data_IF_742056498113
#
_entry.id   IF_742056498113
#
_cell.length_a   1.000
_cell.length_b   1.000
_cell.length_c   1.000
_cell.angle_alpha   90.00
_cell.angle_beta   90.00
_cell.angle_gamma   90.00
#
_symmetry.space_group_name_H-M   'P 1'
#
loop_
_entity.id
_entity.type
_entity.pdbx_description
1 polymer ?
#
# COMPACT_ATOMS: atom_id res chain seq x y z
N UNK A 1 -2.36 28.22 -9.32
CA UNK A 1 -2.28 26.79 -7.64
C UNK A 1 -2.15 25.70 -8.97
N UNK A 2 -2.03 24.82 -9.12
CA UNK A 2 -2.87 23.01 -9.33
C UNK A 2 -4.18 23.34 -8.35
N UNK A 3 -5.65 22.88 -8.83
CA UNK A 3 -6.15 22.69 -8.60
C UNK A 3 -6.04 21.55 -7.47
N UNK A 4 -6.36 21.87 -6.13
CA UNK A 4 -6.46 20.81 -4.77
C UNK A 4 -7.56 19.35 -5.29
N UNK A 5 -6.86 18.37 -4.76
CA UNK A 5 -7.56 16.98 -5.62
C UNK A 5 -8.94 17.50 -4.89
N UNK A 6 -10.05 17.24 -5.58
CA UNK A 6 -11.34 16.79 -5.14
C UNK A 6 -12.25 15.93 -5.00
N UNK A 7 -12.48 15.04 -4.08
CA UNK A 7 -13.39 13.80 -3.17
C UNK A 7 -14.59 14.20 -3.23
N UNK A 8 -15.68 13.51 -4.05
CA UNK A 8 -16.75 12.99 -4.24
C UNK A 8 -17.50 12.54 -2.79
N UNK A 9 -16.67 11.60 -2.18
CA UNK A 9 -16.99 10.94 -0.68
C UNK A 9 -15.31 10.33 -0.75
N UNK A 10 -15.11 11.40 0.84
CA UNK A 10 -13.65 10.92 1.35
C UNK A 10 -13.31 9.60 1.97
N UNK A 11 -14.40 8.86 2.24
CA UNK A 11 -14.13 7.86 3.00
C UNK A 11 -14.65 6.53 2.12
N UNK A 12 -14.58 7.01 1.01
CA UNK A 12 -14.93 5.89 -0.06
C UNK A 12 -14.34 6.30 -1.79
N UNK A 13 -12.89 6.81 -1.92
CA UNK A 13 -12.73 7.24 -2.72
C UNK A 13 -12.35 6.34 -4.09
N UNK A 14 -12.63 6.96 -5.08
CA UNK A 14 -12.72 6.20 -6.52
C UNK A 14 -11.22 6.28 -7.16
N UNK A 15 -10.70 5.44 -7.82
CA UNK A 15 -9.23 4.60 -8.14
C UNK A 15 -8.81 6.20 -8.90
N UNK A 16 -9.75 7.14 -9.51
CA UNK A 16 -8.94 8.39 -10.01
C UNK A 16 -8.77 9.14 -9.33
N UNK A 17 -9.45 9.64 -8.20
CA UNK A 17 -9.78 10.46 -7.18
C UNK A 17 -8.04 10.20 -6.16
N UNK A 18 -7.92 8.95 -6.03
CA UNK A 18 -6.61 8.58 -5.65
C UNK A 18 -5.12 9.10 -6.35
N UNK A 19 -5.83 8.43 -7.24
CA UNK A 19 -4.66 8.75 -8.42
C UNK A 19 -4.47 10.43 -8.07
N UNK A 20 -5.41 11.26 -8.74
CA UNK A 20 -5.31 12.56 -8.50
C UNK A 20 -4.63 12.88 -7.16
N UNK A 21 -5.13 12.83 -6.15
CA UNK A 21 -4.52 13.10 -5.03
C UNK A 21 -3.11 12.75 -4.92
N UNK A 22 -2.75 11.62 -5.51
CA UNK A 22 -1.03 11.37 -5.16
C UNK A 22 -0.17 11.60 -6.14
N UNK A 23 -0.25 12.03 -7.28
CA UNK A 23 0.47 13.23 -7.97
C UNK A 23 0.10 14.92 -7.68
N UNK A 24 -1.01 15.33 -6.45
CA UNK A 24 -0.93 16.53 -6.33
C UNK A 24 0.08 17.18 -5.75
N UNK A 25 0.24 16.35 -4.38
CA UNK A 25 1.93 16.67 -3.64
C UNK A 25 1.03 17.35 -2.73
N UNK A 26 -0.61 17.49 -1.82
CA UNK A 26 -1.57 17.54 -1.37
C UNK A 26 -1.41 17.02 -0.21
N UNK A 27 -1.46 17.50 1.33
CA UNK A 27 -1.46 16.63 2.65
C UNK A 27 -2.72 15.82 2.33
N UNK A 28 -2.64 14.65 3.75
CA UNK A 28 -3.83 13.41 3.35
C UNK A 28 -4.92 14.26 3.60
N UNK A 29 -6.38 14.08 2.97
CA UNK A 29 -7.61 14.12 2.70
C UNK A 29 -8.15 14.35 4.33
N UNK A 30 -7.75 13.84 5.17
CA UNK A 30 -8.36 13.26 6.49
C UNK A 30 -7.67 12.44 7.04
N UNK A 31 -8.16 12.58 8.47
CA UNK A 31 -7.22 11.33 9.67
C UNK A 31 -7.39 9.96 8.77
N UNK A 32 -6.34 9.18 9.27
CA UNK A 32 -6.16 7.84 8.67
C UNK A 32 -6.47 7.79 7.35
N UNK A 33 -5.82 8.24 6.28
CA UNK A 33 -6.57 8.30 5.12
C UNK A 33 -6.18 7.09 4.64
N UNK A 34 -4.58 6.66 5.37
CA UNK A 34 -3.71 5.79 5.23
C UNK A 34 -4.19 4.33 5.51
N UNK A 35 -5.79 4.38 6.07
CA UNK A 35 -6.28 3.49 6.50
C UNK A 35 -7.45 2.96 5.31
N UNK A 36 -7.87 4.38 5.09
CA UNK A 36 -9.13 4.03 4.03
C UNK A 36 -9.14 3.94 2.58
N UNK A 37 -7.55 4.07 2.24
CA UNK A 37 -7.10 3.64 0.81
C UNK A 37 -6.61 2.37 0.75
N UNK A 38 -6.21 1.65 2.12
CA UNK A 38 -6.14 0.34 2.13
C UNK A 38 -6.85 -0.92 2.34
N UNK A 39 -7.14 -0.92 1.03
CA UNK A 39 -8.65 -2.08 0.50
C UNK A 39 -7.70 -3.17 -0.19
N UNK A 40 -8.32 -4.14 -0.67
CA UNK A 40 -7.74 -4.74 -1.44
C UNK A 40 -8.28 -4.66 -3.08
N UNK A 41 -9.38 -4.28 -3.17
CA UNK A 41 -9.77 -3.18 -4.18
C UNK A 41 -8.66 -2.44 -5.04
N UNK A 42 -7.57 -1.52 -3.97
CA UNK A 42 -7.16 -0.90 -4.40
C UNK A 42 -5.18 -1.36 -4.58
N UNK A 43 -5.62 -2.62 -4.46
CA UNK A 43 -4.22 -3.36 -4.37
C UNK A 43 -3.17 -2.89 -5.75
N UNK A 44 -4.15 -2.93 -6.80
CA UNK A 44 -3.53 -2.89 -7.99
C UNK A 44 -3.00 -1.73 -8.33
N UNK A 45 -3.85 -0.25 -8.14
CA UNK A 45 -3.69 0.87 -8.01
C UNK A 45 -2.49 1.23 -7.32
N UNK A 46 -1.87 0.64 -5.82
CA UNK A 46 -1.38 1.11 -5.10
C UNK A 46 0.08 0.28 -5.77
N UNK A 47 0.14 -0.60 -6.40
CA UNK A 47 1.14 -1.67 -6.90
C UNK A 47 1.47 -0.06 -7.99
N UNK A 48 0.75 -0.01 -8.62
CA UNK A 48 0.90 0.57 -9.92
C UNK A 48 1.38 1.97 -9.55
N UNK A 49 1.17 3.02 -8.66
CA UNK A 49 1.30 4.59 -8.06
C UNK A 49 2.50 4.19 -7.35
N UNK A 50 3.11 3.28 -6.80
CA UNK A 50 4.12 2.79 -5.77
C UNK A 50 5.48 2.40 -6.83
N UNK A 51 5.03 1.81 -7.49
CA UNK A 51 6.09 1.70 -8.76
C UNK A 51 6.76 2.81 -9.51
N UNK A 52 5.79 4.12 -9.61
CA UNK A 52 6.13 5.18 -10.06
C UNK A 52 7.53 6.13 -9.56
N UNK A 53 8.47 6.22 -9.86
CA UNK A 53 9.42 6.67 -8.95
C UNK A 53 9.13 8.51 -8.94
N UNK A 54 8.86 9.09 -9.98
CA UNK A 54 8.07 10.26 -9.77
C UNK A 54 6.78 10.86 -9.10
N UNK A 55 6.10 9.67 -8.40
CA UNK A 55 4.38 10.01 -7.57
C UNK A 55 4.81 10.12 -6.43
N UNK A 56 4.59 11.42 -6.12
CA UNK A 56 4.91 12.24 -5.13
C UNK A 56 4.46 11.66 -3.55
N UNK A 57 2.95 10.99 -3.66
CA UNK A 57 2.62 10.41 -2.24
C UNK A 57 2.90 8.93 -2.30
N UNK A 58 4.48 8.31 -2.96
CA UNK A 58 5.03 7.24 -3.24
C UNK A 58 5.00 6.64 -2.05
N UNK A 59 5.82 7.46 -0.62
CA UNK A 59 6.04 6.85 0.98
C UNK A 59 4.81 6.50 1.42
N UNK A 60 4.10 7.18 1.29
CA UNK A 60 2.54 6.81 1.78
C UNK A 60 1.44 6.21 1.40
N UNK A 61 1.45 5.63 0.19
CA UNK A 61 0.55 4.90 -0.83
C UNK A 61 1.68 3.42 -0.13
N UNK A 62 2.89 3.26 0.38
CA UNK A 62 3.56 2.23 0.32
C UNK A 62 3.35 1.54 1.84
N UNK A 63 3.33 2.77 2.87
CA UNK A 63 1.88 2.58 4.35
C UNK A 63 1.35 1.55 4.33
N UNK A 64 0.26 2.46 3.58
CA UNK A 64 -1.23 1.94 2.95
C UNK A 64 -1.10 0.30 2.07
N UNK A 65 -0.43 0.11 1.68
CA UNK A 65 0.35 -1.54 1.21
C UNK A 65 -0.02 -2.29 2.05
N UNK A 66 1.35 -1.86 3.13
CA UNK A 66 1.57 -2.77 4.37
C UNK A 66 0.20 -2.84 5.09
N UNK A 67 -0.28 -1.81 5.08
CA UNK A 67 -1.92 -1.77 6.21
C UNK A 67 -2.93 -2.67 5.44
N UNK A 68 -3.19 -2.89 4.02
CA UNK A 68 -3.87 -3.94 3.20
C UNK A 68 -3.59 -5.27 3.82
N UNK A 69 -1.94 -5.90 3.54
CA UNK A 69 -2.16 -7.18 4.25
C UNK A 69 -2.04 -7.25 5.79
N UNK A 70 -1.38 -6.27 6.44
CA UNK A 70 -2.06 -6.12 8.31
C UNK A 70 -3.56 -6.27 8.53
N UNK A 71 -4.42 -6.40 7.42
CA UNK A 71 -5.91 -5.85 7.84
C UNK A 71 -6.40 -6.98 7.37
N UNK A 72 -5.97 -7.62 6.20
CA UNK A 72 -6.45 -8.68 5.46
C UNK A 72 -6.62 -10.44 5.89
N UNK A 73 -7.24 -10.94 5.71
CA UNK A 73 -6.99 -12.13 5.77
C UNK A 73 -5.49 -12.81 4.92
N UNK A 74 -5.34 -13.56 5.53
CA UNK A 74 -4.41 -13.95 5.37
C UNK A 74 -3.66 -15.00 4.00
N UNK A 75 -5.17 -15.61 3.91
CA UNK A 75 -5.80 -16.69 2.97
C UNK A 75 -5.93 -15.74 1.19
N UNK A 76 -6.53 -14.73 1.60
CA UNK A 76 -6.89 -13.83 0.55
C UNK A 76 -6.27 -14.13 -0.74
N UNK A 77 -6.20 -14.68 -1.67
CA UNK A 77 -6.16 -15.33 -2.89
C UNK A 77 -5.83 -13.97 -4.21
N UNK A 78 -6.09 -12.74 -3.93
CA UNK A 78 -5.82 -11.76 -4.74
C UNK A 78 -4.56 -11.12 -4.06
N UNK A 79 -4.53 -10.86 -2.84
CA UNK A 79 -3.31 -10.65 -2.37
C UNK A 79 -1.85 -11.46 -2.59
N UNK A 80 -2.11 -13.13 -2.74
CA UNK A 80 -1.29 -13.67 -2.44
C UNK A 80 -0.46 -13.57 -4.00
N UNK A 81 -1.66 -13.80 -4.93
CA UNK A 81 -1.10 -13.21 -6.03
C UNK A 81 -0.29 -12.17 -6.88
N UNK A 82 -0.83 -11.02 -5.56
CA UNK A 82 -0.33 -9.91 -6.23
C UNK A 82 0.99 -10.29 -5.68
N UNK A 83 1.38 -10.59 -4.29
CA UNK A 83 2.59 -10.69 -3.99
C UNK A 83 3.59 -11.53 -4.53
N UNK A 84 3.07 -12.95 -4.76
CA UNK A 84 3.91 -13.55 -6.10
C UNK A 84 4.11 -13.02 -7.20
N UNK A 85 3.84 -11.61 -7.75
CA UNK A 85 4.25 -10.94 -8.95
C UNK A 85 5.09 -10.18 -8.16
N UNK A 86 4.56 -9.38 -7.22
CA UNK A 86 5.94 -8.06 -6.41
C UNK A 86 7.01 -8.56 -6.30
N UNK A 87 7.21 -10.04 -5.56
CA UNK A 87 8.62 -10.15 -4.78
C UNK A 87 9.45 -10.07 -6.48
N UNK A 88 9.10 -10.24 -7.67
CA UNK A 88 9.98 -10.35 -8.76
C UNK A 88 10.06 -8.68 -9.52
N UNK A 89 9.07 -7.67 -9.19
CA UNK A 89 8.90 -6.49 -9.52
C UNK A 89 10.81 -5.48 -9.49
N UNK A 90 10.60 -4.81 -10.56
CA UNK A 90 12.40 -4.44 -10.61
C UNK A 90 12.20 -2.99 -9.41
N UNK A 91 11.19 -2.58 -8.60
CA UNK A 91 10.73 -1.82 -7.56
C UNK A 91 10.99 -2.61 -6.09
N UNK A 92 12.58 -2.27 -5.69
CA UNK A 92 13.00 -2.84 -4.32
C UNK A 92 12.03 -2.98 -2.85
N UNK A 93 10.92 -1.96 -3.24
CA UNK A 93 9.89 -1.31 -1.66
C UNK A 93 8.73 -2.64 -1.97
N UNK A 94 8.16 -2.59 -3.37
CA UNK A 94 7.26 -3.47 -3.83
C UNK A 94 7.94 -5.20 -3.56
N UNK A 95 9.15 -4.95 -4.15
CA UNK A 95 9.72 -6.43 -4.14
C UNK A 95 9.62 -7.08 -2.63
N UNK A 96 10.30 -6.35 -2.17
CA UNK A 96 10.57 -6.73 -0.07
C UNK A 96 9.09 -6.75 0.23
N UNK A 97 8.27 -5.88 -0.38
CA UNK A 97 6.45 -6.30 0.75
C UNK A 97 6.21 -7.75 -0.63
N UNK A 98 6.30 -7.85 -1.38
CA UNK A 98 5.89 -9.64 -2.29
C UNK A 98 6.96 -10.97 -0.96
N UNK A 99 7.89 -10.66 -0.86
CA UNK A 99 8.78 -11.20 -0.27
C UNK A 99 7.84 -11.47 1.01
N UNK A 100 7.94 -11.07 2.05
CA UNK A 100 7.26 -10.18 3.29
C UNK A 100 5.68 -11.27 3.74
N UNK A 101 5.14 -11.23 2.22
CA UNK A 101 3.75 -11.29 2.34
C UNK A 101 3.88 -13.08 2.43
N UNK A 102 4.68 -13.04 1.11
CA UNK A 102 4.95 -14.80 1.21
C UNK A 102 5.32 -15.65 2.21
N UNK A 103 6.50 -15.43 2.70
CA UNK A 103 7.18 -15.76 3.95
C UNK A 103 5.94 -15.55 5.01
N UNK A 104 4.88 -15.12 5.01
CA UNK A 104 3.77 -15.39 6.04
C UNK A 104 3.10 -15.72 5.66
N UNK A 105 2.70 -16.07 4.78
CA UNK A 105 1.49 -17.28 3.77
C UNK A 105 2.60 -18.40 4.05
N UNK A 106 3.67 -18.72 4.10
CA UNK A 106 4.29 -19.88 4.24
C UNK A 106 4.63 -20.38 5.77
N UNK A 107 4.58 -19.24 6.07
CA UNK A 107 4.77 -19.16 7.88
C UNK A 107 3.98 -18.28 8.60
N UNK A 108 2.34 -19.07 9.22
CA UNK A 108 1.92 -17.99 9.17
C UNK A 108 1.84 -17.79 11.07
N UNK A 109 2.91 -18.47 11.58
CA UNK A 109 3.52 -18.49 12.88
C UNK A 109 4.11 -16.83 12.86
N UNK A 110 4.77 -16.85 11.81
CA UNK A 110 5.79 -15.63 11.76
C UNK A 110 4.79 -14.13 12.18
N UNK A 111 3.71 -14.31 11.73
CA UNK A 111 2.47 -12.91 11.66
C UNK A 111 2.42 -12.16 13.27
N UNK A 112 3.27 -10.59 12.71
CA UNK A 112 2.70 -10.08 14.00
C UNK A 112 1.77 -8.96 13.24
N UNK A 113 1.20 -8.30 13.60
CA UNK A 113 0.18 -7.36 12.68
C UNK A 113 0.90 -5.88 13.39
N UNK A 114 1.90 -5.40 14.68
CA UNK A 114 2.54 -4.35 14.61
C UNK A 114 3.57 -4.43 13.87
N UNK A 115 3.98 -5.48 13.13
CA UNK A 115 5.22 -5.12 12.04
C UNK A 115 4.52 -4.56 10.91
N UNK A 116 3.62 -5.16 10.27
CA UNK A 116 2.91 -4.92 9.23
C UNK A 116 2.34 -2.84 9.48
N UNK A 117 1.37 -3.01 10.41
CA UNK A 117 0.33 -1.54 10.24
C UNK A 117 1.39 -0.65 11.33
N UNK A 118 2.03 -1.01 12.18
CA UNK A 118 2.65 -0.16 12.98
C UNK A 118 3.44 0.91 12.48
N UNK A 119 3.59 1.86 13.07
CA UNK A 119 4.51 3.01 12.80
C UNK A 119 6.28 3.03 12.26
N UNK A 120 6.74 2.22 13.52
CA UNK A 120 7.90 1.25 13.04
C UNK A 120 8.29 0.15 12.52
N UNK A 121 7.44 -0.67 11.83
CA UNK A 121 7.26 -2.01 11.38
C UNK A 121 7.89 -1.60 10.19
N UNK A 122 7.40 -2.81 9.20
CA UNK A 122 8.53 -2.95 7.95
C UNK A 122 8.35 -2.38 6.77
N UNK A 123 7.84 -1.29 6.71
CA UNK A 123 7.32 -0.26 5.87
C UNK A 123 8.63 1.05 6.23
N UNK A 124 9.61 0.80 7.14
CA UNK A 124 10.40 1.44 7.40
C UNK A 124 11.87 1.12 6.84
N UNK A 125 11.84 0.40 6.09
CA UNK A 125 13.12 -0.44 5.91
C UNK A 125 13.55 -1.50 5.00
N UNK A 126 13.48 -0.71 3.58
CA UNK A 126 13.68 -2.01 2.32
C UNK A 126 14.46 -3.08 2.02
N UNK A 127 15.62 -2.99 2.86
CA UNK A 127 16.44 -4.56 3.52
C UNK A 127 15.51 -5.17 3.76
N UNK A 128 15.42 -6.37 3.40
CA UNK A 128 14.67 -7.51 4.04
C UNK A 128 14.95 -7.74 6.01
#
# INVERSE_FOLDING_TARGET
>A
MPDEPRFVDVVNPTPDEIRSWAYSGAFEPMQDWDLIIADVENLELLLELIGDQSCPSRKYLLDSLYCIFGHSERTDTRLLTAAETARTAPDTWIATWGRRVCHVAEHPSDFNRADWCGLDGFRSNPAG
#
